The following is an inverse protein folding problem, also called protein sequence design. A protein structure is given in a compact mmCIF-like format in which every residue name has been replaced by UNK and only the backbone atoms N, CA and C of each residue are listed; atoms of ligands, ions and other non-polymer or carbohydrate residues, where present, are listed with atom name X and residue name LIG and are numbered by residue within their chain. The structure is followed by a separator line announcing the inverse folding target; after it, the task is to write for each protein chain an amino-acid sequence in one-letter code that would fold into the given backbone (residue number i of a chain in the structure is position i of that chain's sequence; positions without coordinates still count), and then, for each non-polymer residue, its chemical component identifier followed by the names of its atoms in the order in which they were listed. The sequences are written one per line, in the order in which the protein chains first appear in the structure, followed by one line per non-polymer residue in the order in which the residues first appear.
data_IF_060844425736
#
_entry.id   IF_060844425736
#
_cell.length_a   1.000
_cell.length_b   1.000
_cell.length_c   1.000
_cell.angle_alpha   90.00
_cell.angle_beta   90.00
_cell.angle_gamma   90.00
#
_symmetry.space_group_name_H-M   'P 1'
#
loop_
_entity.id
_entity.type
_entity.pdbx_description
1 polymer ?
#
# COMPACT_ATOMS: atom_id res chain seq x y z
N UNK A 1 -14.80 -16.97 42.96
CA UNK A 1 -15.95 -16.89 41.21
C UNK A 1 -14.78 -15.54 40.93
N UNK A 2 -14.07 -15.31 40.35
CA UNK A 2 -13.44 -14.58 39.29
C UNK A 2 -14.11 -14.03 38.51
N UNK A 3 -15.29 -12.51 38.50
CA UNK A 3 -15.61 -12.30 37.06
C UNK A 3 -14.73 -11.66 36.26
N UNK A 4 -13.68 -11.95 36.28
CA UNK A 4 -12.27 -11.27 35.27
C UNK A 4 -11.49 -12.12 34.42
N UNK A 5 -12.89 -12.58 33.65
CA UNK A 5 -12.00 -13.33 32.13
C UNK A 5 -12.90 -13.18 31.51
N UNK A 6 -13.70 -11.18 31.17
CA UNK A 6 -13.62 -10.78 29.71
C UNK A 6 -12.28 -10.87 28.86
N UNK A 7 -12.38 -12.36 28.25
CA UNK A 7 -11.48 -12.44 26.98
C UNK A 7 -11.27 -10.83 26.15
N UNK A 8 -10.26 -9.99 27.01
CA UNK A 8 -9.93 -8.83 25.70
C UNK A 8 -9.73 -9.53 23.74
N UNK A 9 -10.86 -9.34 23.05
CA UNK A 9 -10.69 -9.96 22.14
C UNK A 9 -10.53 -8.81 21.18
N UNK A 10 -9.20 -8.82 21.25
CA UNK A 10 -8.14 -7.89 20.61
C UNK A 10 -8.49 -8.15 18.93
N UNK A 11 -9.39 -7.08 18.41
CA UNK A 11 -9.25 -7.39 16.74
C UNK A 11 -8.26 -6.35 16.57
N UNK A 12 -8.10 -6.84 14.92
CA UNK A 12 -8.29 -7.48 13.93
C UNK A 12 -6.82 -8.43 13.30
N UNK A 13 -6.27 -9.02 14.29
CA UNK A 13 -5.13 -9.71 13.47
C UNK A 13 -5.07 -10.16 12.16
N UNK A 14 -6.12 -10.35 10.99
CA UNK A 14 -5.62 -10.84 9.83
C UNK A 14 -5.99 -10.16 9.21
N UNK A 15 -6.71 -9.11 8.55
CA UNK A 15 -7.17 -8.21 8.12
C UNK A 15 -5.94 -7.47 8.62
N UNK A 16 -5.47 -6.70 9.38
CA UNK A 16 -4.29 -5.80 9.59
C UNK A 16 -2.95 -6.46 9.15
N UNK A 17 -2.83 -8.10 9.29
CA UNK A 17 -1.70 -9.03 8.57
C UNK A 17 -1.86 -8.76 6.99
N UNK A 18 -3.58 -9.11 6.28
CA UNK A 18 -3.74 -9.14 4.70
C UNK A 18 -2.87 -7.39 3.99
N UNK A 19 -3.35 -6.61 5.11
CA UNK A 19 -2.79 -4.62 4.99
C UNK A 19 -1.34 -4.69 4.83
N UNK A 20 -0.43 -5.66 5.97
CA UNK A 20 0.85 -5.37 5.95
C UNK A 20 1.28 -6.22 4.53
N UNK A 21 1.28 -7.10 4.08
CA UNK A 21 1.47 -7.91 3.12
C UNK A 21 1.19 -7.29 2.20
N UNK A 22 -0.06 -6.74 1.82
CA UNK A 22 -0.82 -6.01 0.39
C UNK A 22 0.32 -4.45 0.44
N UNK A 23 0.94 -3.87 1.44
CA UNK A 23 1.44 -2.62 1.14
C UNK A 23 2.84 -3.21 0.98
N UNK A 24 3.48 -4.40 1.87
CA UNK A 24 4.53 -4.39 1.20
C UNK A 24 4.91 -4.79 -0.23
N UNK A 25 3.72 -5.76 -0.75
CA UNK A 25 4.10 -6.34 -2.15
C UNK A 25 3.53 -4.91 -2.56
N UNK A 26 3.07 -3.72 -2.58
CA UNK A 26 2.87 -2.99 -3.78
C UNK A 26 4.10 -2.12 -3.57
N UNK A 27 4.85 -2.29 -2.40
CA UNK A 27 6.44 -1.48 -2.48
C UNK A 27 7.09 -2.55 -2.93
N UNK A 28 7.65 -3.75 -3.24
CA UNK A 28 8.02 -4.77 -3.51
C UNK A 28 7.87 -4.56 -5.45
N UNK A 29 6.59 -4.04 -5.66
CA UNK A 29 6.18 -4.25 -7.25
C UNK A 29 6.85 -2.73 -7.57
N UNK A 30 6.78 -1.74 -6.69
CA UNK A 30 7.37 -0.61 -6.92
C UNK A 30 8.59 -0.38 -7.61
N UNK A 31 9.34 -1.29 -6.33
CA UNK A 31 10.69 -1.28 -6.61
C UNK A 31 11.46 -2.03 -7.77
N UNK A 32 10.24 -3.43 -8.37
CA UNK A 32 10.84 -3.74 -9.13
C UNK A 32 10.52 -2.76 -10.30
N UNK A 33 9.56 -2.00 -10.52
CA UNK A 33 9.31 -0.98 -11.43
C UNK A 33 10.38 0.26 -11.62
N UNK A 34 11.14 0.23 -10.56
CA UNK A 34 12.11 1.37 -10.60
C UNK A 34 13.29 0.80 -11.12
N UNK A 35 13.55 -0.75 -11.04
CA UNK A 35 14.61 -1.79 -11.83
C UNK A 35 14.40 -1.50 -13.10
N UNK A 36 13.22 -2.13 -13.46
CA UNK A 36 12.91 -2.07 -14.61
C UNK A 36 13.07 -0.63 -15.88
N UNK A 37 12.75 0.75 -15.29
CA UNK A 37 12.64 1.36 -15.54
C UNK A 37 14.24 1.91 -16.06
N UNK A 38 15.03 1.66 -14.84
CA UNK A 38 16.16 1.71 -15.20
C UNK A 38 17.20 1.51 -16.13
N UNK A 39 16.82 -0.13 -16.61
CA UNK A 39 17.50 -1.09 -17.39
C UNK A 39 16.74 0.04 -18.88
N UNK A 40 15.74 0.40 -18.85
CA UNK A 40 14.99 0.93 -19.91
C UNK A 40 15.82 2.77 -20.65
N UNK A 41 15.83 2.86 -19.16
CA UNK A 41 16.57 4.07 -19.36
C UNK A 41 17.90 4.10 -20.12
N UNK A 42 18.33 3.08 -19.70
CA UNK A 42 19.99 2.41 -20.10
C UNK A 42 19.48 1.70 -21.50
N UNK A 43 18.36 1.98 -22.23
CA UNK A 43 18.16 1.30 -23.93
C UNK A 43 17.86 -0.36 -23.59
N UNK A 44 18.11 -0.84 -22.53
CA UNK A 44 17.52 -2.21 -22.76
C UNK A 44 16.25 -2.66 -22.90
N UNK A 45 15.74 -2.46 -24.32
CA UNK A 45 14.43 -3.29 -24.35
C UNK A 45 13.85 -4.65 -24.02
N UNK A 46 14.75 -4.79 -23.72
CA UNK A 46 14.24 -6.50 -23.03
C UNK A 46 13.69 -6.25 -21.49
N UNK A 47 14.10 -5.37 -20.99
CA UNK A 47 13.30 -5.14 -19.59
C UNK A 47 11.82 -4.80 -19.93
N UNK A 48 11.50 -4.17 -21.07
CA UNK A 48 10.23 -3.84 -21.58
C UNK A 48 8.74 -4.59 -20.97
N UNK A 49 8.70 -5.83 -21.63
CA UNK A 49 7.89 -7.03 -21.05
C UNK A 49 7.49 -7.10 -19.60
N UNK A 50 8.69 -7.02 -18.62
CA UNK A 50 9.06 -7.06 -17.32
C UNK A 50 8.66 -5.76 -16.58
N UNK A 51 8.70 -4.95 -17.15
CA UNK A 51 8.26 -3.37 -16.46
C UNK A 51 6.66 -3.36 -16.53
N UNK A 52 5.84 -3.94 -17.69
CA UNK A 52 4.71 -4.25 -18.34
C UNK A 52 3.82 -4.93 -17.26
N UNK A 53 4.96 -5.99 -16.65
CA UNK A 53 3.89 -7.47 -15.43
C UNK A 53 4.38 -6.36 -14.16
N UNK A 54 5.18 -5.64 -13.73
CA UNK A 54 5.58 -4.59 -12.84
C UNK A 54 4.25 -4.14 -12.80
N UNK A 55 4.05 -3.24 -13.83
CA UNK A 55 2.98 -2.62 -13.71
C UNK A 55 1.65 -2.97 -13.16
N UNK A 56 1.21 -4.37 -14.19
CA UNK A 56 0.16 -5.23 -13.71
C UNK A 56 0.17 -4.96 -12.16
N UNK A 57 1.26 -5.86 -11.46
CA UNK A 57 1.60 -6.27 -10.17
C UNK A 57 1.10 -5.11 -9.29
N UNK A 58 1.31 -3.96 -9.58
CA UNK A 58 1.48 -2.76 -8.66
C UNK A 58 -0.63 -2.44 -8.39
N UNK A 59 -1.04 -2.64 -9.39
CA UNK A 59 -2.54 -2.51 -9.47
C UNK A 59 -3.34 -3.83 -8.39
N UNK A 60 -2.77 -4.63 -8.71
CA UNK A 60 -2.83 -5.79 -8.35
C UNK A 60 -2.57 -5.63 -6.68
N UNK A 61 -1.61 -5.36 -6.46
CA UNK A 61 -1.00 -5.46 -5.02
C UNK A 61 -2.33 -4.06 -4.22
N UNK A 62 -1.99 -2.69 -5.17
CA UNK A 62 -3.03 -1.79 -4.22
C UNK A 62 -4.20 -1.61 -4.31
N UNK A 63 -4.74 -2.28 -5.25
CA UNK A 63 -6.09 -2.78 -4.96
C UNK A 63 -6.25 -3.78 -3.67
N UNK A 64 -5.25 -5.42 -3.60
CA UNK A 64 -6.07 -5.69 -2.34
C UNK A 64 -5.77 -4.83 -1.30
N UNK A 65 -4.48 -3.81 -1.23
CA UNK A 65 -4.06 -3.02 -0.17
C UNK A 65 -5.37 -2.47 0.23
N UNK A 66 -5.97 -1.31 -0.89
CA UNK A 66 -7.10 -0.75 -0.62
C UNK A 66 -8.61 -1.76 0.36
N UNK A 67 -8.56 -3.05 -0.43
CA UNK A 67 -9.98 -3.80 -0.21
C UNK A 67 -9.20 -4.34 1.71
N UNK A 68 -7.99 -4.49 1.60
CA UNK A 68 -7.61 -4.68 3.28
C UNK A 68 -8.04 -3.45 4.18
N UNK A 69 -7.56 -2.20 3.96
CA UNK A 69 -7.49 -1.28 4.21
C UNK A 69 -8.71 -0.94 4.85
N UNK A 70 -9.60 -0.73 3.76
CA UNK A 70 -11.46 -0.95 3.95
C UNK A 70 -12.09 -2.09 4.88
N UNK A 71 -11.64 -3.07 5.05
CA UNK A 71 -11.67 -4.10 5.72
C UNK A 71 -11.48 -4.01 7.38
N UNK A 72 -10.30 -3.69 7.16
CA UNK A 72 -9.69 -2.95 8.69
C UNK A 72 -10.64 -1.60 9.42
N UNK A 73 -10.73 -0.93 8.72
CA UNK A 73 -11.70 0.21 8.87
C UNK A 73 -13.12 0.07 9.32
N UNK A 74 -13.85 -1.08 8.45
CA UNK A 74 -15.31 -1.55 8.88
C UNK A 74 -15.23 -3.05 10.15
N UNK A 75 -14.41 -3.72 9.93
CA UNK A 75 -14.32 -4.16 11.24
C UNK A 75 -13.82 -3.75 12.70
N UNK A 76 -13.52 -2.13 12.53
CA UNK A 76 -13.35 -1.78 13.65
C UNK A 76 -11.80 -1.54 14.09
N UNK A 77 -11.07 -1.47 14.94
CA UNK A 77 -10.06 -1.31 15.77
C UNK A 77 -9.66 -0.62 16.75
N UNK A 78 -8.36 -0.71 17.41
CA UNK A 78 -7.84 -0.20 18.55
C UNK A 78 -6.84 1.09 18.31
N UNK A 79 -6.71 1.31 17.08
CA UNK A 79 -6.11 2.72 16.30
C UNK A 79 -7.09 4.03 16.08
N UNK A 80 -8.61 3.22 16.88
CA UNK A 80 -9.30 4.28 16.07
C UNK A 80 -9.81 4.52 15.00
N UNK A 81 -11.37 4.93 14.65
CA UNK A 81 -12.37 5.06 13.28
C UNK A 81 -11.36 5.90 12.65
N UNK A 82 -11.02 6.81 13.02
CA UNK A 82 -10.64 8.18 12.04
C UNK A 82 -9.08 8.06 10.92
N UNK A 83 -8.05 6.71 11.94
CA UNK A 83 -6.85 6.70 11.85
C UNK A 83 -7.37 5.43 10.44
N UNK A 84 -7.88 4.69 10.39
CA UNK A 84 -8.42 3.49 9.71
C UNK A 84 -8.94 3.45 8.76
N UNK A 85 -9.73 5.35 8.51
CA UNK A 85 -10.30 5.99 7.53
C UNK A 85 -9.29 6.71 6.47
N UNK A 86 -8.32 7.43 7.25
CA UNK A 86 -6.88 8.09 6.66
C UNK A 86 -5.95 6.68 5.39
N UNK A 87 -5.93 5.78 6.19
CA UNK A 87 -5.22 4.39 5.70
C UNK A 87 -6.25 3.94 4.72
N UNK A 88 -7.48 4.04 4.74
CA UNK A 88 -7.93 3.37 3.58
C UNK A 88 -8.05 4.84 2.37
N UNK A 89 -8.35 5.84 2.74
CA UNK A 89 -8.15 7.21 1.64
C UNK A 89 -6.86 6.88 1.28
N UNK A 90 -5.59 7.19 1.73
CA UNK A 90 -4.18 7.02 1.36
C UNK A 90 -3.99 5.56 0.37
N UNK A 91 -4.84 4.35 0.86
CA UNK A 91 -4.70 3.41 -0.23
C UNK A 91 -5.52 3.62 -1.57
N UNK A 92 -6.54 4.09 -1.58
CA UNK A 92 -7.81 4.42 -2.62
C UNK A 92 -6.51 5.42 -3.43
N UNK A 93 -6.35 6.36 -3.05
CA UNK A 93 -5.61 7.16 -4.09
C UNK A 93 -4.07 6.51 -4.76
N UNK A 94 -3.34 5.76 -3.79
CA UNK A 94 -2.32 4.87 -4.14
C UNK A 94 -3.07 3.90 -5.53
N UNK A 95 -4.45 3.33 -5.13
CA UNK A 95 -4.45 2.44 -6.68
C UNK A 95 -5.24 3.65 -7.64
N UNK A 96 -6.00 4.49 -7.05
CA UNK A 96 -6.49 5.41 -8.47
C UNK A 96 -5.47 6.17 -9.05
N UNK A 97 -3.97 6.01 -8.90
CA UNK A 97 -3.09 7.42 -9.35
C UNK A 97 -2.17 6.01 -10.15
N UNK A 98 -2.37 4.48 -9.71
CA UNK A 98 -2.24 3.40 -10.85
C UNK A 98 -2.63 3.65 -12.41
N UNK A 99 -3.60 4.06 -12.50
CA UNK A 99 -4.31 4.14 -13.60
C UNK A 99 -3.58 5.28 -15.02
N UNK A 100 -3.78 6.31 -14.09
CA UNK A 100 -3.24 7.32 -15.03
C UNK A 100 -2.04 7.41 -15.58
N UNK A 101 -0.91 6.80 -14.45
CA UNK A 101 0.50 6.30 -14.48
C UNK A 101 0.77 5.48 -15.57
N UNK A 102 -0.24 4.51 -15.23
CA UNK A 102 0.25 3.18 -16.57
C UNK A 102 -0.23 3.54 -17.75
N UNK A 103 -1.44 4.36 -18.17
CA UNK A 103 -2.07 4.94 -19.07
C UNK A 103 -0.79 6.06 -19.90
N UNK A 104 0.04 6.85 -18.89
CA UNK A 104 1.27 7.63 -19.31
C UNK A 104 2.50 6.79 -19.82
N UNK A 105 2.65 5.43 -18.81
CA UNK A 105 3.98 4.55 -19.56
C UNK A 105 3.65 4.16 -20.47
N UNK A 106 2.24 3.54 -21.06
CA UNK A 106 1.67 3.48 -22.09
C UNK A 106 1.84 4.12 -23.49
N UNK A 107 0.77 5.54 -23.30
CA UNK A 107 0.75 6.28 -24.04
C UNK A 107 1.18 7.55 -24.16
N UNK A 108 1.36 8.11 -22.91
CA UNK A 108 2.26 9.39 -23.12
C UNK A 108 3.47 10.12 -23.10
N UNK A 109 3.44 11.22 -22.61
CA UNK A 109 4.89 11.81 -22.27
C UNK A 109 5.35 11.12 -20.94
N UNK A 110 6.73 10.97 -21.66
CA UNK A 110 7.47 10.19 -20.25
C UNK A 110 7.47 11.41 -19.07
N UNK A 111 7.69 12.76 -19.19
CA UNK A 111 7.46 13.44 -18.28
C UNK A 111 6.65 14.17 -17.70
N UNK A 112 5.41 13.23 -17.73
CA UNK A 112 4.40 13.28 -16.70
C UNK A 112 4.39 11.63 -15.61
N UNK A 113 4.79 10.81 -16.43
CA UNK A 113 4.57 9.43 -16.12
C UNK A 113 5.96 9.59 -14.51
N UNK A 114 6.58 10.23 -15.15
CA UNK A 114 8.26 9.84 -13.81
C UNK A 114 6.89 10.47 -13.04
N UNK A 115 6.87 11.79 -12.89
CA UNK A 115 7.12 12.47 -12.01
C UNK A 115 5.64 11.95 -11.23
N UNK A 116 4.41 11.25 -11.64
CA UNK A 116 3.30 11.01 -11.15
C UNK A 116 3.71 9.38 -10.49
N UNK A 117 4.60 8.72 -10.72
CA UNK A 117 5.14 7.66 -10.60
C UNK A 117 6.01 7.87 -9.39
N UNK A 118 6.91 9.21 -9.32
CA UNK A 118 6.82 9.37 -7.87
C UNK A 118 6.01 9.92 -6.60
N UNK A 119 5.10 10.34 -7.08
CA UNK A 119 3.53 10.58 -5.91
C UNK A 119 3.22 9.34 -5.85
N UNK A 120 3.05 8.12 -6.57
CA UNK A 120 2.26 7.09 -6.42
C UNK A 120 3.38 6.64 -5.00
N UNK A 121 4.75 6.17 -5.46
CA UNK A 121 5.55 5.78 -4.29
C UNK A 121 5.27 6.18 -3.63
N UNK A 122 5.36 7.58 -2.58
CA UNK A 122 5.10 8.27 -2.02
C UNK A 122 3.77 8.23 -1.19
N UNK A 123 3.20 7.83 -1.96
CA UNK A 123 1.72 7.84 -1.43
C UNK A 123 1.95 6.41 -0.63
N UNK A 124 2.20 5.21 -1.36
CA UNK A 124 2.67 3.52 -1.15
C UNK A 124 3.44 3.42 0.59
N UNK A 125 4.79 4.39 0.42
CA UNK A 125 5.70 4.47 1.40
C UNK A 125 4.76 5.38 2.94
N UNK A 126 3.66 6.20 2.42
CA UNK A 126 3.01 7.12 3.32
C UNK A 126 2.00 5.97 4.07
N UNK A 127 1.52 5.47 3.19
CA UNK A 127 0.67 3.98 3.57
C UNK A 127 1.07 3.45 4.26
N UNK A 128 2.64 2.75 4.02
CA UNK A 128 2.86 1.90 4.73
C UNK A 128 3.69 2.24 6.27
N UNK A 129 3.90 3.51 6.62
CA UNK A 129 3.98 4.93 7.83
C UNK A 129 2.69 4.69 8.70
N UNK A 130 1.69 4.69 7.89
CA UNK A 130 0.71 4.21 8.75
C UNK A 130 -0.05 2.78 8.71
N UNK A 131 0.44 2.48 8.36
CA UNK A 131 0.43 0.56 9.00
C UNK A 131 0.74 0.55 10.04
N UNK A 132 2.37 0.62 9.98
CA UNK A 132 2.77 0.53 10.88
C UNK A 132 3.10 1.22 12.15
N UNK A 133 3.08 2.63 12.02
CA UNK A 133 3.09 3.46 13.39
C UNK A 133 1.91 2.74 14.44
N UNK A 134 0.59 2.47 13.80
CA UNK A 134 -0.63 1.52 14.49
C UNK A 134 -0.06 0.69 15.51
N UNK A 135 1.28 0.11 15.32
CA UNK A 135 1.83 -0.80 16.61
C UNK A 135 2.05 -0.37 17.84
N UNK A 136 2.84 0.91 17.39
CA UNK A 136 3.62 1.27 18.88
C UNK A 136 2.77 2.04 19.91
N UNK A 137 1.73 2.63 19.50
CA UNK A 137 0.75 3.28 20.46
C UNK A 137 0.63 2.19 21.39
N UNK A 138 0.79 0.99 21.63
CA UNK A 138 1.06 -0.11 22.13
C UNK A 138 1.67 -0.22 23.43
N UNK A 139 3.31 0.60 23.44
CA UNK A 139 4.14 0.41 24.44
C UNK A 139 3.78 1.47 25.52
N UNK A 140 3.52 2.33 25.25
CA UNK A 140 3.60 3.45 26.02
C UNK A 140 2.38 3.44 27.69
N UNK A 141 1.55 2.92 27.25
CA UNK A 141 0.46 2.64 28.11
C UNK A 141 0.51 1.43 29.34
N UNK A 142 1.35 1.23 29.13
CA UNK A 142 1.70 -0.38 30.48
C UNK A 142 3.32 0.08 31.64
N UNK A 143 3.42 1.31 31.89
CA UNK A 143 4.13 1.58 33.82
C UNK A 143 3.66 2.92 34.00
#
# INVERSE_FOLDING_TARGET
MDPNTTTERGGNPPWLLLLRVAVGASLAALLWEFLTAGQLITFNMAALPLHWGGAFAVHVASGVQLLAAVLVWRAGSSAGPAHDRLVALVSLLAFVLGFPQAALGTYGPLQAHVPLALVLVATVVWSAVLVWRRTEGRGVNRS
#
